data_IF_848979569766
#
_entry.id   IF_848979569766
#
_cell.length_a   1.000
_cell.length_b   1.000
_cell.length_c   1.000
_cell.angle_alpha   90.00
_cell.angle_beta   90.00
_cell.angle_gamma   90.00
#
_symmetry.space_group_name_H-M   'P 1'
#
loop_
_entity.id
_entity.type
_entity.pdbx_description
1 polymer ?
#
# COMPACT_ATOMS: atom_id res chain seq x y z
N UNK A 1 14.06 27.65 10.66
CA UNK A 1 13.68 27.69 8.85
C UNK A 1 12.31 27.80 8.57
N UNK A 2 12.53 28.38 7.02
CA UNK A 2 11.24 28.67 6.43
C UNK A 2 10.82 27.29 5.75
N UNK A 3 9.50 27.01 5.94
CA UNK A 3 8.49 25.74 5.50
C UNK A 3 8.93 25.75 4.05
N UNK A 4 9.34 26.54 3.45
CA UNK A 4 9.90 26.35 1.95
C UNK A 4 11.27 25.89 1.82
N UNK A 5 12.03 25.84 2.53
CA UNK A 5 13.18 25.51 3.27
C UNK A 5 13.72 23.76 3.30
N UNK A 6 12.55 23.56 4.35
CA UNK A 6 12.44 22.25 5.05
C UNK A 6 11.67 21.46 3.23
N UNK A 7 11.05 22.01 2.57
CA UNK A 7 10.11 20.92 1.69
C UNK A 7 11.31 21.10 0.45
N UNK A 8 12.31 21.87 0.02
CA UNK A 8 13.46 21.40 -0.90
C UNK A 8 13.97 20.74 -0.22
N UNK A 9 14.73 20.90 0.81
CA UNK A 9 15.71 19.99 1.46
C UNK A 9 15.20 18.57 1.13
N UNK A 10 14.15 18.14 1.73
CA UNK A 10 13.71 16.63 1.95
C UNK A 10 12.80 16.43 0.28
N UNK A 11 12.63 17.20 -0.63
CA UNK A 11 12.72 16.57 -1.77
C UNK A 11 13.98 16.53 -2.42
N UNK A 12 14.81 17.23 -2.32
CA UNK A 12 16.17 16.96 -2.47
C UNK A 12 17.31 15.96 -2.13
N UNK A 13 16.42 15.39 -0.95
CA UNK A 13 17.33 13.76 -0.05
C UNK A 13 15.99 12.61 -0.68
N UNK A 14 14.69 13.04 -0.57
CA UNK A 14 13.74 11.90 -1.70
C UNK A 14 14.68 11.55 -3.18
N UNK A 15 14.85 12.34 -3.89
CA UNK A 15 15.28 12.40 -5.10
C UNK A 15 16.80 11.60 -5.30
N UNK A 16 17.16 11.84 -4.21
CA UNK A 16 18.81 11.51 -3.82
C UNK A 16 18.94 9.85 -3.55
N UNK A 17 17.93 9.75 -3.37
CA UNK A 17 17.56 7.66 -2.79
C UNK A 17 16.50 7.20 -3.83
N UNK A 18 16.18 7.81 -4.32
CA UNK A 18 15.31 6.96 -4.95
C UNK A 18 14.49 7.98 -6.29
N UNK A 19 14.43 8.25 -7.51
CA UNK A 19 13.91 8.92 -8.42
C UNK A 19 12.57 8.55 -9.15
N UNK A 20 11.98 7.63 -8.15
CA UNK A 20 10.53 7.66 -8.56
C UNK A 20 10.25 8.19 -7.37
N UNK A 21 10.24 8.49 -6.06
CA UNK A 21 9.62 9.39 -5.17
C UNK A 21 9.32 10.38 -5.97
N UNK A 22 8.20 11.19 -5.52
CA UNK A 22 7.35 12.72 -6.10
C UNK A 22 7.79 13.57 -5.29
N UNK A 23 8.37 14.92 -6.10
CA UNK A 23 8.50 16.00 -5.32
C UNK A 23 7.64 15.82 -4.21
N UNK A 24 8.34 16.80 -3.46
CA UNK A 24 7.77 17.92 -1.87
C UNK A 24 7.22 19.46 -2.04
N UNK A 25 6.60 19.56 -1.81
CA UNK A 25 5.94 21.04 -1.61
C UNK A 25 5.49 21.39 0.20
N UNK A 26 5.95 22.45 0.16
CA UNK A 26 5.20 23.24 1.74
C UNK A 26 4.15 22.82 2.01
N UNK A 27 3.53 21.62 3.50
CA UNK A 27 2.27 21.79 3.93
C UNK A 27 1.65 22.38 4.30
N UNK A 28 0.50 22.84 3.91
CA UNK A 28 -0.86 23.64 4.35
C UNK A 28 -1.64 22.97 5.21
N UNK A 29 -1.87 23.59 6.32
CA UNK A 29 -2.65 23.43 6.91
C UNK A 29 -4.72 23.30 6.12
N UNK A 30 -5.27 22.39 6.95
CA UNK A 30 -6.86 22.25 6.03
C UNK A 30 -7.49 21.62 7.36
N UNK A 31 -9.05 21.97 6.82
CA UNK A 31 -9.81 21.47 8.21
C UNK A 31 -9.88 20.27 8.86
N UNK A 32 -9.37 19.16 7.89
CA UNK A 32 -8.94 18.29 8.12
C UNK A 32 -7.66 17.60 8.49
N UNK A 33 -6.66 18.99 8.48
CA UNK A 33 -4.89 18.55 8.54
C UNK A 33 -4.46 20.06 9.49
N UNK A 34 -3.49 19.43 9.97
CA UNK A 34 -3.02 20.22 11.32
C UNK A 34 -1.54 20.31 10.52
N UNK A 35 -0.65 21.09 10.69
CA UNK A 35 1.10 21.32 10.57
C UNK A 35 1.51 21.39 11.68
N UNK A 36 2.46 20.80 12.39
CA UNK A 36 3.23 20.76 13.40
C UNK A 36 4.63 20.35 12.71
N UNK A 37 5.38 21.78 13.58
CA UNK A 37 6.93 21.89 12.94
C UNK A 37 7.98 21.74 14.21
N UNK A 38 9.07 21.19 14.50
CA UNK A 38 9.85 21.03 15.19
C UNK A 38 11.44 21.45 14.78
N UNK A 39 12.28 22.51 15.41
CA UNK A 39 13.69 21.98 15.30
C UNK A 39 14.54 22.05 16.29
N UNK A 40 15.64 21.87 15.66
CA UNK A 40 17.05 21.02 16.25
C UNK A 40 18.53 21.60 16.15
N UNK A 41 18.94 22.93 16.94
CA UNK A 41 20.08 23.13 16.01
C UNK A 41 20.16 23.66 14.70
N UNK A 42 20.65 23.10 13.76
CA UNK A 42 20.38 23.39 12.05
C UNK A 42 19.66 22.97 11.18
N UNK A 43 18.68 21.81 12.07
CA UNK A 43 17.79 20.61 11.27
C UNK A 43 16.38 21.25 11.57
N UNK A 44 15.47 20.58 11.32
CA UNK A 44 13.82 21.18 10.70
C UNK A 44 13.60 19.95 10.50
N UNK A 45 12.51 19.81 10.83
CA UNK A 45 10.91 19.04 10.15
C UNK A 45 9.92 19.28 10.39
N UNK A 46 8.76 19.31 9.31
CA UNK A 46 7.29 20.24 9.09
C UNK A 46 6.59 18.57 8.88
N UNK A 47 5.11 18.05 9.38
CA UNK A 47 4.32 17.01 9.67
C UNK A 47 2.92 17.67 9.40
N UNK A 48 2.37 17.13 8.35
CA UNK A 48 0.96 17.19 8.17
C UNK A 48 0.11 15.88 8.33
N UNK A 49 -0.51 16.48 10.32
CA UNK A 49 -1.05 15.44 10.73
C UNK A 49 -2.68 15.58 10.30
N UNK A 50 -2.81 14.37 9.51
CA UNK A 50 -4.09 14.72 8.96
C UNK A 50 -5.23 12.77 9.60
N UNK A 51 -6.24 13.38 9.70
CA UNK A 51 -7.03 11.92 9.85
C UNK A 51 -7.86 11.57 8.61
N UNK A 52 -7.61 10.27 8.20
CA UNK A 52 -8.78 9.78 7.20
C UNK A 52 -9.59 8.66 7.81
N UNK A 53 -10.67 9.03 7.64
CA UNK A 53 -11.99 8.24 7.87
C UNK A 53 -13.03 7.36 7.16
N UNK A 54 -12.58 6.06 7.03
CA UNK A 54 -13.16 5.06 6.00
C UNK A 54 -14.72 4.18 6.61
N UNK A 55 -15.59 4.94 5.71
CA UNK A 55 -16.37 4.08 6.15
C UNK A 55 -16.59 2.62 6.59
N UNK A 56 -17.54 1.82 6.91
CA UNK A 56 -17.25 0.69 7.66
C UNK A 56 -17.83 -0.29 6.45
N UNK A 57 -19.05 -0.03 5.81
CA UNK A 57 -19.71 -0.62 4.45
C UNK A 57 -18.47 -0.58 3.15
N UNK A 58 -17.33 0.37 3.49
CA UNK A 58 -16.19 0.81 2.39
C UNK A 58 -15.98 -0.74 1.61
N UNK A 59 -15.71 -0.48 0.18
CA UNK A 59 -14.62 -1.40 -0.40
C UNK A 59 -13.48 -1.64 0.15
N UNK A 60 -12.60 -0.68 0.62
CA UNK A 60 -11.36 -1.37 1.43
C UNK A 60 -11.40 -0.85 2.90
N UNK A 61 -12.64 -0.92 3.57
CA UNK A 61 -12.47 -0.97 5.33
C UNK A 61 -11.94 -2.56 5.16
N UNK A 62 -12.20 -3.62 4.69
CA UNK A 62 -11.68 -4.84 5.02
C UNK A 62 -9.95 -4.97 5.44
N UNK A 63 -9.80 -3.93 4.45
CA UNK A 63 -7.95 -3.48 4.38
C UNK A 63 -7.44 -3.31 5.12
N UNK A 64 -7.65 -2.58 5.75
CA UNK A 64 -7.81 -1.65 7.27
C UNK A 64 -7.87 -1.20 8.41
N UNK A 65 -7.25 -0.44 9.71
CA UNK A 65 -8.15 0.86 10.11
C UNK A 65 -9.35 1.53 9.60
N UNK A 66 -10.14 1.86 10.64
CA UNK A 66 -11.58 2.76 9.72
C UNK A 66 -11.55 3.48 10.15
N UNK A 67 -10.04 4.22 11.36
CA UNK A 67 -9.64 5.76 11.42
C UNK A 67 -8.49 5.47 11.33
N UNK A 68 -7.57 6.72 10.18
CA UNK A 68 -6.18 6.29 10.09
C UNK A 68 -5.69 8.17 10.55
N UNK A 69 -4.78 8.08 11.45
CA UNK A 69 -4.54 9.45 11.79
C UNK A 69 -2.92 8.95 10.94
N UNK A 70 -2.25 10.05 9.98
CA UNK A 70 -1.71 10.20 9.08
C UNK A 70 -0.32 11.05 9.29
N UNK A 71 0.76 10.85 9.43
CA UNK A 71 1.99 12.18 9.72
C UNK A 71 2.50 12.03 8.21
N UNK A 72 2.19 12.95 7.01
CA UNK A 72 3.16 13.20 6.08
C UNK A 72 4.37 13.55 6.71
N UNK A 73 5.71 13.86 6.35
CA UNK A 73 6.45 14.49 6.82
C UNK A 73 7.74 14.72 5.70
N UNK A 74 8.29 16.16 6.56
CA UNK A 74 9.30 16.58 5.39
C UNK A 74 10.46 16.66 6.56
N UNK A 75 11.51 16.63 6.67
CA UNK A 75 12.72 16.33 7.04
C UNK A 75 14.36 17.23 6.29
N UNK A 76 14.41 18.05 7.10
CA UNK A 76 15.81 18.88 6.54
C UNK A 76 16.62 19.19 7.62
N UNK A 77 18.16 19.44 7.02
CA UNK A 77 19.28 20.09 7.91
C UNK A 77 20.27 18.36 8.26
N UNK A 78 21.34 18.39 8.61
CA UNK A 78 22.30 17.24 9.08
C UNK A 78 21.85 16.20 10.18
N UNK A 79 20.33 16.08 10.86
CA UNK A 79 20.35 15.46 11.88
C UNK A 79 18.77 14.71 12.11
N UNK A 80 18.16 14.18 10.71
CA UNK A 80 17.24 14.01 10.37
C UNK A 80 16.81 13.04 11.26
N UNK A 81 17.25 12.12 11.81
CA UNK A 81 16.55 11.16 13.06
C UNK A 81 16.66 12.27 14.54
N UNK A 82 16.75 13.11 15.05
CA UNK A 82 16.90 13.96 16.13
C UNK A 82 15.51 14.94 15.85
N UNK A 83 15.62 15.13 15.20
CA UNK A 83 14.68 16.05 14.38
C UNK A 83 12.90 15.43 13.65
N UNK A 84 12.92 14.21 13.65
CA UNK A 84 12.01 13.33 13.63
C UNK A 84 11.47 12.34 14.58
N UNK A 85 12.55 12.14 15.69
CA UNK A 85 11.86 11.94 17.02
C UNK A 85 11.49 13.62 17.98
N UNK A 86 11.75 14.36 17.99
CA UNK A 86 11.07 15.69 18.45
C UNK A 86 9.67 15.79 17.37
N UNK A 87 9.32 15.59 16.41
CA UNK A 87 8.28 15.51 15.46
C UNK A 87 7.33 14.74 15.62
N UNK A 88 7.70 13.47 16.07
CA UNK A 88 6.96 12.27 16.57
C UNK A 88 6.33 12.22 17.91
N UNK A 89 6.97 12.88 19.03
CA UNK A 89 6.95 13.35 19.84
C UNK A 89 5.77 14.42 19.81
N UNK A 90 5.89 15.38 19.48
CA UNK A 90 4.60 16.50 18.77
C UNK A 90 3.35 15.81 18.42
N UNK A 91 3.76 15.00 17.58
CA UNK A 91 2.54 14.20 16.37
C UNK A 91 1.83 13.31 18.02
N UNK A 92 2.19 12.45 18.95
CA UNK A 92 1.99 11.68 19.76
C UNK A 92 1.21 12.69 21.32
N UNK A 93 1.45 13.83 21.19
CA UNK A 93 0.74 14.79 22.28
C UNK A 93 -0.36 15.17 21.19
N UNK A 94 -0.44 15.61 20.46
CA UNK A 94 -1.36 15.54 19.31
C UNK A 94 -2.58 14.51 19.01
N UNK A 95 -1.64 13.41 19.13
CA UNK A 95 -2.70 11.76 19.12
C UNK A 95 -3.52 11.99 20.27
N UNK A 96 -3.29 12.06 21.32
CA UNK A 96 -3.84 12.12 22.69
C UNK A 96 -5.06 13.01 23.16
N UNK A 97 -4.60 14.19 22.63
CA UNK A 97 -5.72 14.95 22.04
C UNK A 97 -7.22 14.69 21.32
N UNK A 98 -6.92 13.73 20.33
CA UNK A 98 -8.00 13.67 19.28
C UNK A 98 -8.49 12.47 18.77
N UNK A 99 -7.85 11.53 20.13
CA UNK A 99 -7.99 9.73 19.56
C UNK A 99 -8.06 9.01 21.36
N UNK A 100 -8.66 8.21 20.76
CA UNK A 100 -9.57 7.18 22.15
C UNK A 100 -8.11 6.35 22.47
N UNK A 101 -7.82 6.65 23.64
CA UNK A 101 -6.68 5.18 24.19
C UNK A 101 -7.07 3.72 23.60
N UNK A 102 -6.58 3.20 23.22
CA UNK A 102 -7.18 1.90 22.90
C UNK A 102 -8.09 1.07 22.00
N UNK A 103 -8.39 2.19 21.33
CA UNK A 103 -9.33 1.90 19.84
C UNK A 103 -8.39 1.31 19.14
N UNK A 104 -8.75 0.21 19.05
CA UNK A 104 -8.42 -1.26 17.57
C UNK A 104 -8.47 -1.39 16.39
N UNK A 105 -9.64 -0.04 16.06
CA UNK A 105 -10.04 0.17 15.02
C UNK A 105 -9.39 1.99 14.51
N UNK A 106 -8.50 2.14 15.66
CA UNK A 106 -7.83 3.54 15.42
C UNK A 106 -6.15 3.05 14.44
N UNK A 107 -5.23 3.71 13.66
CA UNK A 107 -4.01 3.41 13.41
C UNK A 107 -3.22 4.61 13.64
N UNK A 108 -2.08 5.01 13.69
CA UNK A 108 -1.15 5.72 13.60
C UNK A 108 -0.23 5.39 12.14
N UNK A 109 -0.29 6.09 11.29
CA UNK A 109 0.70 5.85 9.97
C UNK A 109 1.32 7.16 9.97
N UNK A 110 3.03 6.53 9.50
CA UNK A 110 3.81 7.47 9.00
C UNK A 110 4.53 6.66 8.00
N UNK A 111 3.87 7.31 6.61
CA UNK A 111 4.42 6.87 5.40
C UNK A 111 6.02 7.22 5.15
N UNK A 112 7.46 6.39 4.57
CA UNK A 112 8.44 7.07 4.74
C UNK A 112 8.79 6.27 3.13
N UNK A 113 9.88 7.20 2.63
CA UNK A 113 10.24 6.38 1.79
C UNK A 113 11.40 5.26 1.94
N UNK A 114 11.25 4.08 1.54
CA UNK A 114 11.80 2.66 2.00
C UNK A 114 13.53 2.86 2.49
N UNK A 115 13.87 3.49 0.94
CA UNK A 115 15.52 3.58 1.04
C UNK A 115 15.86 4.96 2.29
N UNK A 116 14.83 5.70 2.80
CA UNK A 116 15.36 6.54 4.01
C UNK A 116 15.21 6.21 5.02
N UNK A 117 16.86 5.16 5.49
CA UNK A 117 16.79 4.77 6.99
C UNK A 117 16.85 5.43 7.56
N UNK A 118 17.28 7.02 7.81
CA UNK A 118 17.29 7.17 8.84
C UNK A 118 16.27 7.94 9.41
N UNK A 119 16.31 7.97 10.97
CA UNK A 119 14.97 8.01 11.88
C UNK A 119 14.23 6.37 12.02
N UNK A 120 14.37 5.37 11.67
CA UNK A 120 14.13 4.04 11.59
C UNK A 120 14.04 3.68 12.77
N UNK A 121 15.07 3.71 13.64
CA UNK A 121 15.30 3.38 15.16
C UNK A 121 14.34 4.31 16.12
N UNK A 122 14.27 5.50 16.17
CA UNK A 122 13.32 6.60 16.47
C UNK A 122 11.66 6.14 16.05
N UNK A 123 11.28 5.57 14.68
CA UNK A 123 10.45 4.92 15.11
C UNK A 123 10.05 3.82 15.10
N UNK A 124 10.75 3.03 15.84
CA UNK A 124 10.49 1.52 16.56
C UNK A 124 10.49 2.15 18.17
N UNK A 125 11.42 3.08 18.26
CA UNK A 125 10.84 3.60 20.06
C UNK A 125 10.13 4.46 19.96
N UNK A 126 8.90 4.67 19.25
CA UNK A 126 7.85 5.62 19.45
C UNK A 126 6.62 4.95 18.82
N UNK A 127 6.84 3.23 19.10
CA UNK A 127 6.19 2.12 19.08
C UNK A 127 5.85 1.66 17.84
N UNK A 128 5.97 1.99 16.54
CA UNK A 128 6.07 1.95 15.02
C UNK A 128 7.01 1.00 14.94
N UNK A 129 5.91 0.10 13.76
CA UNK A 129 6.64 -0.96 13.12
C UNK A 129 6.32 -1.06 11.54
N UNK A 130 7.28 -1.48 11.12
CA UNK A 130 7.25 -1.54 9.37
C UNK A 130 6.11 -2.53 8.92
N UNK A 131 4.88 -1.97 8.71
CA UNK A 131 3.74 -3.12 8.50
C UNK A 131 3.32 -3.77 6.92
N UNK A 132 2.91 -2.51 6.34
CA UNK A 132 2.98 -2.28 5.10
C UNK A 132 3.77 -1.75 4.31
N UNK A 133 3.73 -1.77 2.98
CA UNK A 133 4.88 -1.58 1.65
C UNK A 133 3.88 -1.85 0.76
N UNK A 134 4.89 -0.05 -0.08
CA UNK A 134 4.22 0.28 -1.02
C UNK A 134 4.88 -0.18 -2.13
N UNK A 135 4.80 -1.29 -2.96
CA UNK A 135 6.05 -1.72 -3.95
C UNK A 135 5.78 -1.40 -5.45
N UNK A 136 6.54 -1.15 -5.77
CA UNK A 136 6.83 -0.20 -7.30
C UNK A 136 7.31 -1.65 -8.62
N UNK A 137 7.19 -1.43 -9.35
CA UNK A 137 7.52 -2.14 -10.69
C UNK A 137 7.53 -1.40 -11.86
N UNK A 138 8.43 -0.25 -12.32
CA UNK A 138 8.85 -0.03 -13.60
C UNK A 138 7.89 -0.24 -15.02
N UNK A 139 7.13 0.09 -15.40
CA UNK A 139 7.21 -0.54 -17.47
C UNK A 139 8.45 -1.01 -17.74
N UNK A 140 8.34 -1.67 -18.82
CA UNK A 140 9.67 -2.19 -19.53
C UNK A 140 10.66 -3.22 -18.88
N UNK A 141 10.56 -3.39 -17.48
CA UNK A 141 11.13 -4.28 -16.81
C UNK A 141 11.24 -5.65 -17.23
N UNK A 142 12.34 -5.90 -18.32
CA UNK A 142 12.40 -7.68 -18.90
C UNK A 142 11.98 -8.70 -17.67
N UNK A 143 10.63 -9.07 -17.22
CA UNK A 143 10.50 -10.61 -16.76
C UNK A 143 11.85 -11.55 -17.49
N UNK A 144 12.60 -12.44 -16.91
CA UNK A 144 12.93 -13.53 -17.71
C UNK A 144 11.95 -14.31 -18.45
N UNK A 145 12.56 -14.57 -19.74
CA UNK A 145 11.52 -15.26 -20.58
C UNK A 145 11.28 -16.27 -19.70
N UNK A 146 9.21 -16.19 -19.12
CA UNK A 146 9.25 -17.31 -18.19
C UNK A 146 8.79 -18.74 -19.35
N UNK A 147 9.48 -19.76 -19.17
CA UNK A 147 8.95 -21.31 -20.24
C UNK A 147 7.44 -20.80 -20.62
N UNK A 148 7.25 -21.91 -21.98
CA UNK A 148 5.77 -22.02 -22.48
C UNK A 148 4.98 -22.09 -21.62
N UNK A 149 3.90 -21.23 -20.57
CA UNK A 149 3.28 -20.77 -20.20
C UNK A 149 3.18 -21.97 -18.86
N UNK A 150 3.09 -21.89 -17.59
CA UNK A 150 2.54 -22.74 -16.53
C UNK A 150 1.59 -23.91 -16.95
N UNK A 151 2.63 -25.25 -16.88
CA UNK A 151 1.89 -26.40 -17.52
C UNK A 151 0.46 -26.22 -16.39
N UNK A 152 -1.17 -26.32 -17.18
CA UNK A 152 -2.08 -26.87 -16.71
C UNK A 152 -2.61 -25.59 -16.10
N UNK A 153 -2.08 -24.42 -16.12
CA UNK A 153 -2.75 -22.82 -15.98
C UNK A 153 -3.38 -22.33 -16.81
N UNK A 154 -4.77 -22.41 -16.82
CA UNK A 154 -5.68 -21.25 -18.06
C UNK A 154 -6.13 -19.91 -17.76
N UNK A 155 -5.68 -19.16 -18.22
CA UNK A 155 -5.76 -17.73 -17.39
C UNK A 155 -7.43 -17.10 -18.35
N UNK A 156 -8.20 -16.63 -17.54
CA UNK A 156 -9.16 -16.05 -18.42
C UNK A 156 -9.81 -14.72 -17.68
N UNK A 157 -10.53 -13.67 -18.42
CA UNK A 157 -11.37 -13.00 -18.08
C UNK A 157 -12.61 -13.50 -16.61
N UNK A 158 -12.76 -12.60 -15.60
CA UNK A 158 -13.82 -13.00 -14.77
C UNK A 158 -15.27 -13.20 -15.78
N UNK A 159 -15.70 -13.67 -15.16
CA UNK A 159 -17.45 -13.55 -15.98
C UNK A 159 -18.38 -13.72 -14.65
N UNK A 160 -19.48 -13.09 -14.48
CA UNK A 160 -20.91 -12.89 -13.42
C UNK A 160 -20.92 -13.98 -12.88
N UNK A 161 -21.15 -15.52 -13.10
CA UNK A 161 -20.48 -16.50 -12.58
C UNK A 161 -19.88 -17.45 -11.58
N UNK A 162 -18.24 -16.33 -11.58
CA UNK A 162 -17.20 -16.50 -10.93
C UNK A 162 -17.75 -15.89 -9.76
N UNK A 163 -18.43 -14.95 -9.39
CA UNK A 163 -18.78 -14.44 -7.85
C UNK A 163 -18.43 -15.43 -6.71
N UNK A 164 -18.99 -16.69 -6.52
CA UNK A 164 -18.51 -17.54 -5.57
C UNK A 164 -17.08 -17.55 -5.02
N UNK A 165 -16.62 -18.04 -6.39
CA UNK A 165 -14.86 -18.71 -6.80
C UNK A 165 -14.44 -17.12 -6.14
N UNK A 166 -14.82 -15.96 -6.65
CA UNK A 166 -13.81 -15.20 -6.63
C UNK A 166 -13.78 -14.24 -4.60
N UNK A 167 -15.26 -14.38 -4.21
CA UNK A 167 -15.68 -14.35 -2.73
C UNK A 167 -14.72 -14.99 -1.98
N UNK A 168 -14.69 -16.56 -2.09
CA UNK A 168 -14.15 -17.72 -1.97
C UNK A 168 -12.55 -17.21 -1.61
N UNK A 169 -11.89 -16.76 -2.65
CA UNK A 169 -10.54 -16.24 -2.67
C UNK A 169 -10.00 -15.56 -1.88
N UNK A 170 -10.65 -14.55 -2.27
CA UNK A 170 -10.38 -13.21 -1.81
C UNK A 170 -10.96 -13.54 0.09
N UNK A 171 -11.72 -14.13 0.50
CA UNK A 171 -12.03 -14.32 1.92
C UNK A 171 -10.64 -15.38 2.54
N UNK A 172 -9.97 -15.94 1.43
CA UNK A 172 -8.64 -16.75 1.91
C UNK A 172 -7.24 -15.61 1.84
N UNK A 173 -7.62 -14.48 0.76
CA UNK A 173 -6.83 -13.97 0.96
C UNK A 173 -6.47 -13.05 2.31
N UNK A 174 -7.75 -12.25 2.68
CA UNK A 174 -8.42 -11.83 3.67
C UNK A 174 -7.75 -12.43 5.25
N UNK A 175 -8.12 -13.21 5.22
CA UNK A 175 -7.92 -14.13 6.31
C UNK A 175 -6.69 -14.61 6.33
N UNK A 176 -5.86 -14.51 5.30
CA UNK A 176 -3.74 -14.82 5.69
C UNK A 176 -3.68 -13.25 5.94
N UNK A 177 -3.99 -12.40 5.32
CA UNK A 177 -3.54 -11.24 5.87
C UNK A 177 -3.88 -10.33 6.98
N UNK A 178 -4.70 -10.37 7.70
CA UNK A 178 -5.60 -10.27 9.10
C UNK A 178 -4.37 -10.79 9.69
N UNK A 179 -3.62 -11.73 10.07
CA UNK A 179 -2.34 -12.14 10.59
C UNK A 179 -0.90 -11.07 10.97
N UNK A 180 -1.46 -10.13 10.03
CA UNK A 180 0.17 -9.67 9.89
C UNK A 180 0.18 -7.57 10.33
N UNK A 181 -1.24 -7.62 10.73
CA UNK A 181 -1.46 -6.70 11.75
C UNK A 181 -2.32 -5.18 11.22
N UNK A 182 -1.99 -5.57 9.84
CA UNK A 182 -2.55 -4.16 8.32
C UNK A 182 -4.00 -4.34 8.71
N UNK A 183 -4.80 -5.48 8.27
CA UNK A 183 -5.85 -5.97 8.28
C UNK A 183 -6.85 -6.22 9.35
N UNK A 184 -7.77 -5.46 9.92
CA UNK A 184 -8.62 -5.68 11.38
C UNK A 184 -9.56 -7.10 10.30
N UNK A 185 -9.62 -7.63 10.97
CA UNK A 185 -11.00 -9.01 10.74
C UNK A 185 -12.24 -7.96 11.68
N UNK A 186 -13.17 -8.15 10.73
CA UNK A 186 -14.41 -8.02 11.53
C UNK A 186 -15.51 -8.63 10.87
N UNK A 187 -16.95 -8.67 11.70
CA UNK A 187 -17.65 -9.48 10.77
C UNK A 187 -18.64 -8.83 10.03
N UNK A 188 -18.96 -9.55 8.62
CA UNK A 188 -19.62 -8.65 7.82
C UNK A 188 -18.53 -8.83 6.33
N UNK A 189 -17.07 -9.08 6.40
CA UNK A 189 -16.22 -8.44 5.58
C UNK A 189 -16.76 -9.36 4.45
N UNK A 190 -16.99 -10.43 4.61
CA UNK A 190 -17.57 -11.45 3.32
C UNK A 190 -18.69 -10.28 2.57
N UNK A 191 -19.58 -10.22 3.07
CA UNK A 191 -21.25 -9.42 2.73
C UNK A 191 -20.09 -8.20 1.65
N UNK A 192 -19.28 -7.26 2.62
CA UNK A 192 -18.64 -6.34 1.57
C UNK A 192 -17.63 -6.68 0.28
N UNK A 193 -16.66 -7.96 0.98
CA UNK A 193 -15.98 -8.46 -0.56
C UNK A 193 -16.82 -9.05 -1.69
N UNK A 194 -18.36 -9.48 -1.31
CA UNK A 194 -19.21 -9.95 -2.61
C UNK A 194 -19.48 -8.89 -3.03
N UNK A 195 -20.23 -7.59 -2.63
CA UNK A 195 -20.56 -6.43 -3.02
C UNK A 195 -19.56 -5.87 -3.71
N UNK A 196 -18.91 -5.71 -3.96
CA UNK A 196 -17.19 -5.18 -3.95
C UNK A 196 -17.12 -5.75 -5.47
N UNK A 197 -16.58 -7.62 -5.39
CA UNK A 197 -16.76 -8.52 -6.52
C UNK A 197 -17.56 -8.26 -7.45
N UNK A 198 -19.05 -8.33 -7.21
CA UNK A 198 -20.10 -8.20 -7.71
C UNK A 198 -20.39 -6.48 -8.57
N UNK A 199 -20.34 -5.66 -7.93
CA UNK A 199 -19.41 -4.43 -9.00
C UNK A 199 -18.80 -4.30 -9.95
N UNK A 200 -17.73 -4.81 -9.82
CA UNK A 200 -16.59 -5.31 -10.67
C UNK A 200 -16.84 -6.22 -11.89
N UNK A 201 -17.58 -7.57 -11.25
CA UNK A 201 -18.27 -8.32 -12.94
C UNK A 201 -19.32 -7.55 -13.22
N UNK A 202 -20.19 -6.83 -12.97
CA UNK A 202 -20.92 -6.23 -14.06
C UNK A 202 -20.28 -4.96 -15.06
N UNK A 203 -19.09 -4.79 -15.00
CA UNK A 203 -18.36 -4.71 -15.97
C UNK A 203 -18.54 -4.87 -17.41
N UNK A 204 -18.71 -4.40 -18.49
CA UNK A 204 -18.13 -5.04 -19.85
C UNK A 204 -17.24 -5.61 -20.08
N UNK A 205 -16.21 -4.88 -19.30
CA UNK A 205 -14.74 -4.94 -18.67
C UNK A 205 -14.29 -5.50 -17.91
N UNK A 206 -14.37 -6.26 -16.93
CA UNK A 206 -14.02 -6.79 -15.67
C UNK A 206 -12.51 -7.13 -15.67
N UNK A 207 -11.91 -5.91 -14.57
CA UNK A 207 -10.34 -5.78 -14.34
C UNK A 207 -10.55 -6.70 -13.48
N UNK A 208 -10.63 -7.86 -13.59
CA UNK A 208 -10.17 -9.56 -12.88
C UNK A 208 -10.77 -10.96 -14.07
N UNK A 209 -9.47 -11.53 -13.60
CA UNK A 209 -9.11 -12.63 -14.12
C UNK A 209 -8.72 -13.82 -13.31
N UNK A 210 -9.27 -15.12 -14.18
CA UNK A 210 -9.47 -16.32 -12.69
C UNK A 210 -8.43 -17.09 -14.00
N UNK A 211 -7.39 -17.64 -12.69
CA UNK A 211 -6.50 -18.98 -13.06
C UNK A 211 -7.20 -20.40 -12.80
N UNK A 212 -7.62 -20.96 -14.37
CA UNK A 212 -7.78 -22.86 -13.70
C UNK A 212 -6.67 -23.23 -14.32
N UNK A 213 -6.74 -24.38 -12.63
CA UNK A 213 -5.64 -25.18 -12.85
C UNK A 213 -5.71 -26.44 -12.77
N UNK A 214 -5.59 -26.87 -14.08
CA UNK A 214 -6.11 -28.42 -14.55
C UNK A 214 -7.93 -28.42 -14.35
N UNK A 215 -8.32 -27.09 -14.62
CA UNK A 215 -9.50 -26.65 -15.11
C UNK A 215 -10.42 -26.64 -14.03
N UNK A 216 -9.79 -26.10 -12.79
CA UNK A 216 -10.34 -25.65 -10.99
C UNK A 216 -9.87 -24.40 -10.70
N UNK A 217 -10.64 -23.24 -10.63
CA UNK A 217 -10.82 -22.02 -10.77
C UNK A 217 -9.77 -21.72 -9.41
N UNK A 218 -8.76 -22.05 -9.40
CA UNK A 218 -7.90 -21.79 -7.86
C UNK A 218 -6.97 -20.62 -7.62
N UNK A 219 -7.03 -19.12 -8.08
CA UNK A 219 -6.36 -18.16 -8.50
C UNK A 219 -6.79 -17.08 -9.27
N UNK A 220 -6.96 -15.99 -8.57
CA UNK A 220 -7.31 -14.63 -9.14
C UNK A 220 -6.84 -13.48 -9.05
N UNK A 221 -6.88 -12.63 -9.61
CA UNK A 221 -6.31 -11.12 -9.69
C UNK A 221 -7.11 -10.48 -10.30
N UNK A 222 -7.11 -9.18 -9.49
CA UNK A 222 -7.90 -7.54 -9.88
C UNK A 222 -6.34 -6.93 -9.84
N UNK A 223 -7.24 -5.99 -11.14
CA UNK A 223 -5.87 -4.59 -11.29
C UNK A 223 -7.13 -3.34 -11.04
N UNK A 224 -5.98 -1.99 -11.06
CA UNK A 224 -6.90 -0.70 -11.35
C UNK A 224 -6.03 -0.39 -12.42
N UNK A 225 -6.64 0.21 -13.78
CA UNK A 225 -5.56 0.72 -14.64
C UNK A 225 -5.54 2.47 -14.74
N UNK A 226 -4.72 2.87 -15.47
CA UNK A 226 -4.18 4.27 -15.49
C UNK A 226 -4.98 4.89 -15.93
N UNK A 227 -5.61 6.01 -14.88
CA UNK A 227 -7.06 6.51 -14.67
C UNK A 227 -7.71 6.50 -13.32
N UNK A 228 -7.86 5.15 -13.09
CA UNK A 228 -8.40 4.85 -11.95
C UNK A 228 -7.81 4.88 -10.48
N UNK A 229 -6.46 5.24 -10.50
CA UNK A 229 -5.69 5.05 -9.27
C UNK A 229 -5.32 6.71 -8.30
N UNK A 230 -6.05 7.17 -9.44
CA UNK A 230 -5.96 9.04 -8.41
C UNK A 230 -5.33 9.15 -6.64
N UNK A 231 -6.00 7.78 -6.05
CA UNK A 231 -6.02 7.39 -4.88
C UNK A 231 -4.26 7.57 -4.53
N UNK A 232 -3.62 6.71 -5.69
CA UNK A 232 -2.21 6.54 -4.85
C UNK A 232 -1.60 7.01 -5.84
N UNK A 233 -1.58 7.87 -6.94
CA UNK A 233 -0.83 8.40 -7.97
C UNK A 233 0.55 9.30 -7.67
N UNK A 234 -0.26 10.14 -6.20
CA UNK A 234 0.73 10.99 -5.65
C UNK A 234 1.50 10.46 -4.76
N UNK A 235 1.75 9.35 -4.68
CA UNK A 235 2.85 8.36 -4.08
C UNK A 235 4.15 8.17 -4.76
N UNK A 236 3.77 8.33 -6.23
CA UNK A 236 4.87 8.26 -7.17
C UNK A 236 5.64 9.20 -8.11
N UNK A 237 6.15 9.47 -8.60
CA UNK A 237 6.91 10.51 -9.43
C UNK A 237 6.55 9.83 -10.68
N UNK A 238 5.39 9.06 -11.44
CA UNK A 238 4.58 8.93 -12.48
C UNK A 238 3.49 9.40 -13.41
N UNK A 239 3.09 9.44 -14.32
CA UNK A 239 1.75 9.86 -14.88
C UNK A 239 0.58 8.58 -15.02
N UNK A 240 1.15 7.54 -15.60
CA UNK A 240 0.32 6.38 -15.91
C UNK A 240 0.53 5.32 -15.01
N UNK A 241 -0.54 5.04 -13.74
CA UNK A 241 0.19 4.59 -12.38
C UNK A 241 -1.13 3.36 -13.12
N UNK A 242 -0.61 2.11 -13.09
CA UNK A 242 -1.39 1.02 -13.12
C UNK A 242 -1.08 0.32 -11.11
N UNK A 243 -2.04 0.11 -10.75
CA UNK A 243 -2.41 -0.54 -9.49
C UNK A 243 -2.39 -2.33 -9.47
N UNK A 244 -2.03 -3.06 -8.89
CA UNK A 244 -2.57 -4.60 -8.68
C UNK A 244 -3.14 -4.38 -7.41
N UNK A 245 -4.39 -4.56 -7.19
CA UNK A 245 -5.31 -4.80 -5.95
C UNK A 245 -5.53 -5.64 -5.29
N UNK A 246 -5.51 -6.51 -5.90
CA UNK A 246 -5.41 -8.45 -5.34
C UNK A 246 -5.00 -9.41 -6.36
N UNK A 247 -3.91 -10.12 -5.85
CA UNK A 247 -4.30 -11.76 -6.13
C UNK A 247 -3.91 -12.64 -5.24
N UNK A 248 -4.86 -13.45 -5.49
CA UNK A 248 -4.93 -14.94 -4.51
C UNK A 248 -4.99 -16.14 -5.11
N UNK A 249 -4.36 -17.24 -3.99
CA UNK A 249 -3.60 -18.22 -5.28
C UNK A 249 -4.35 -19.58 -3.97
N UNK A 250 -5.66 -20.25 -4.03
CA UNK A 250 -5.72 -21.08 -3.10
C UNK A 250 -4.84 -21.73 -2.68
N UNK A 251 -5.02 -22.01 -1.07
CA UNK A 251 -4.06 -22.83 -0.75
C UNK A 251 -3.51 -24.15 -1.27
N UNK A 252 -4.42 -24.89 -1.45
CA UNK A 252 -4.29 -26.43 -2.49
C UNK A 252 -3.61 -25.73 -3.65
N UNK A 253 -3.33 -24.85 -4.53
CA UNK A 253 -2.36 -24.52 -5.50
C UNK A 253 -0.99 -23.69 -5.31
N UNK A 254 -1.08 -23.16 -3.93
CA UNK A 254 0.32 -22.82 -3.82
C UNK A 254 1.32 -23.01 -4.35
N UNK A 255 2.46 -22.76 -4.64
CA UNK A 255 3.85 -23.30 -5.21
C UNK A 255 3.62 -23.64 -6.61
N UNK A 256 2.42 -23.51 -6.98
CA UNK A 256 2.31 -24.53 -8.43
C UNK A 256 2.05 -23.86 -9.66
N UNK A 257 3.30 -22.19 -9.60
CA UNK A 257 3.02 -21.61 -10.91
C UNK A 257 2.03 -20.60 -10.83
N UNK A 258 0.45 -20.98 -10.54
CA UNK A 258 -0.60 -19.79 -10.83
C UNK A 258 0.02 -18.44 -10.53
N UNK A 259 0.33 -18.25 -9.28
CA UNK A 259 0.63 -16.28 -8.82
C UNK A 259 1.78 -15.75 -9.59
N UNK A 260 2.71 -16.89 -10.15
CA UNK A 260 3.42 -15.74 -11.14
C UNK A 260 2.72 -16.09 -12.61
N UNK A 261 2.18 -16.99 -13.18
CA UNK A 261 1.02 -16.80 -14.38
C UNK A 261 0.12 -15.57 -14.07
N UNK A 262 -0.38 -15.62 -13.13
CA UNK A 262 -1.30 -13.99 -12.80
C UNK A 262 -0.61 -13.04 -12.61
N UNK A 263 0.42 -12.84 -11.94
CA UNK A 263 1.18 -12.05 -12.01
C UNK A 263 1.72 -10.73 -13.50
N UNK A 264 2.60 -12.37 -13.89
CA UNK A 264 2.54 -11.88 -15.58
C UNK A 264 1.62 -11.33 -16.55
N UNK A 265 0.28 -12.07 -16.32
CA UNK A 265 -0.94 -11.75 -16.89
C UNK A 265 -1.30 -9.90 -16.63
N UNK A 266 -1.57 -9.64 -15.30
CA UNK A 266 -1.78 -8.44 -14.98
C UNK A 266 -0.53 -7.30 -15.29
N UNK A 267 0.92 -7.80 -15.56
CA UNK A 267 1.88 -7.05 -15.90
C UNK A 267 1.44 -6.74 -17.42
N UNK A 268 1.26 -7.84 -17.98
CA UNK A 268 0.83 -7.60 -19.75
C UNK A 268 -0.18 -6.53 -19.89
N UNK A 269 -1.34 -6.42 -19.13
CA UNK A 269 -2.76 -6.01 -19.31
C UNK A 269 -2.24 -4.54 -18.85
N UNK A 270 -1.51 -4.11 -17.79
CA UNK A 270 -0.86 -3.08 -17.67
C UNK A 270 -0.05 -2.54 -18.61
N UNK A 271 0.40 -3.09 -19.13
CA UNK A 271 2.03 -2.81 -19.56
C UNK A 271 1.17 -2.13 -21.28
N UNK A 272 0.20 -2.94 -21.59
CA UNK A 272 -0.64 -2.56 -23.02
C UNK A 272 -1.38 -1.42 -22.67
N UNK A 273 -1.71 -1.16 -21.63
CA UNK A 273 -2.69 -0.07 -21.32
C UNK A 273 -2.29 0.84 -21.22
N UNK A 274 -0.44 0.95 -21.37
CA UNK A 274 0.26 2.19 -21.62
C UNK A 274 1.11 2.41 -19.80
N UNK A 275 0.54 1.39 -18.90
CA UNK A 275 1.23 2.02 -17.38
C UNK A 275 2.55 2.29 -17.22
N UNK A 276 3.11 3.86 -17.00
CA UNK A 276 4.73 3.96 -16.09
C UNK A 276 5.11 3.15 -15.55
N UNK A 277 4.44 2.44 -14.45
CA UNK A 277 4.41 1.80 -13.27
C UNK A 277 3.52 1.23 -12.75
N UNK A 278 3.60 0.21 -12.35
CA UNK A 278 2.59 -0.61 -11.47
C UNK A 278 2.73 -0.39 -10.04
N UNK A 279 2.08 -0.26 -8.96
CA UNK A 279 1.59 -0.42 -7.62
C UNK A 279 1.18 -1.34 -6.94
N UNK A 280 1.46 -1.66 -6.01
CA UNK A 280 0.60 -2.59 -5.45
C UNK A 280 1.05 -2.02 -3.45
N UNK A 281 0.30 -2.92 -2.72
CA UNK A 281 0.82 -2.76 -1.31
C UNK A 281 0.41 -4.30 -0.68
N UNK A 282 1.61 -4.57 -0.37
CA UNK A 282 1.98 -6.10 0.46
C UNK A 282 1.85 -5.81 1.93
N UNK A 283 1.95 -6.52 2.52
CA UNK A 283 2.32 -6.78 4.10
C UNK A 283 4.08 -7.57 4.53
N UNK A 284 4.61 -6.30 5.46
CA UNK A 284 5.67 -6.66 5.48
C UNK A 284 6.59 -8.14 5.70
N UNK A 285 5.64 -8.29 6.93
CA UNK A 285 6.01 -9.46 7.19
C UNK A 285 5.02 -10.72 7.05
N UNK A 286 4.77 -10.26 5.77
CA UNK A 286 4.13 -11.60 4.81
C UNK A 286 5.33 -12.48 4.22
N UNK A 287 5.48 -13.56 5.06
CA UNK A 287 6.98 -14.64 4.09
C UNK A 287 6.57 -15.04 2.86
N UNK A 288 5.08 -15.09 2.45
CA UNK A 288 4.74 -15.59 0.95
C UNK A 288 4.63 -14.21 0.35
N UNK A 289 3.89 -13.05 0.61
CA UNK A 289 4.34 -12.44 -0.41
C UNK A 289 5.08 -11.25 -0.64
N UNK A 290 6.08 -10.99 0.64
CA UNK A 290 7.70 -10.25 0.50
C UNK A 290 8.22 -10.86 -0.98
N UNK A 291 8.64 -12.15 -0.69
CA UNK A 291 9.48 -12.65 -1.24
C UNK A 291 8.89 -12.61 -2.73
N UNK A 292 7.78 -13.20 -2.96
CA UNK A 292 6.97 -13.45 -3.99
C UNK A 292 7.18 -11.73 -5.11
N UNK A 293 6.68 -11.18 -4.47
CA UNK A 293 6.59 -9.80 -5.53
C UNK A 293 7.98 -9.64 -5.64
N UNK A 294 8.65 -9.45 -5.01
CA UNK A 294 10.22 -9.38 -5.26
C UNK A 294 11.13 -9.96 -6.59
N UNK A 295 10.14 -11.25 -6.43
CA UNK A 295 11.28 -12.38 -7.67
C UNK A 295 10.04 -11.82 -8.92
N UNK A 296 8.49 -11.32 -8.73
CA UNK A 296 8.09 -10.37 -9.69
C UNK A 296 8.59 -9.09 -10.52
N UNK A 297 9.79 -8.62 -9.91
CA UNK A 297 10.10 -7.88 -10.36
C UNK A 297 9.52 -6.20 -9.26
N UNK A 298 8.91 -6.22 -8.64
CA UNK A 298 8.88 -5.08 -7.74
C UNK A 298 10.06 -4.58 -5.84
N UNK A 299 9.83 -3.59 -5.74
CA UNK A 299 10.70 -3.63 -4.92
C UNK A 299 9.95 -2.04 -4.02
N UNK A 300 10.45 -2.66 -2.78
CA UNK A 300 9.89 -1.11 -1.90
C UNK A 300 10.56 0.21 -2.37
N UNK A 301 8.84 0.86 -2.39
CA UNK A 301 8.92 2.45 -2.80
C UNK A 301 8.48 3.66 -1.57
N UNK A 302 7.65 2.94 -0.70
CA UNK A 302 7.60 3.59 0.51
C UNK A 302 7.15 2.47 1.71
N UNK A 303 7.28 2.75 3.01
CA UNK A 303 7.44 1.51 3.98
C UNK A 303 6.25 2.74 4.85
N UNK A 304 5.10 2.29 5.33
CA UNK A 304 4.18 2.39 5.86
C UNK A 304 4.48 2.22 7.44
N UNK A 305 4.92 3.01 8.61
CA UNK A 305 5.09 2.62 9.60
C UNK A 305 3.88 2.84 10.22
N UNK A 306 3.64 1.66 10.97
CA UNK A 306 2.42 1.86 12.11
C UNK A 306 2.08 1.18 13.39
N UNK A 307 1.45 2.15 14.06
CA UNK A 307 0.74 1.65 15.61
C UNK A 307 -0.44 1.49 15.39
N UNK A 308 -0.86 0.65 16.02
CA UNK A 308 -2.14 0.16 16.39
C UNK A 308 -2.06 -0.13 17.45
N UNK A 309 -3.47 0.20 18.50
CA UNK A 309 -4.39 1.69 18.47
C UNK A 309 -3.49 2.67 18.19
N UNK A 310 -4.16 3.49 17.22
CA UNK A 310 -2.90 5.09 16.88
C UNK A 310 -2.63 5.63 18.64
N UNK A 311 -3.30 5.56 19.56
CA UNK A 311 -2.89 5.76 20.79
C UNK A 311 -2.93 4.52 21.78
N UNK A 312 -1.75 4.38 22.64
CA UNK A 312 -1.42 3.19 23.64
C UNK A 312 -2.16 3.68 24.88
#
# INVERSE_FOLDING_TARGET
>A
MHSDVIATEHAARLAAVDSLLPGSTPFEAAENAVVLEVATGDSAASGLASRVQVDRDAPNAPWRALTEHRLDLQLAGPQPAAVLDALLTRWDEHLRAVAEPGDTETAAIVPRASRDAAGAREMLHHGFAPLRVVAVRPAQRLVPATPLGTPGVKIRRAEPDDLETAVALGMELHSYDAQYGTVNWRTGVEDILAKDLAEQLKRPEPPLWIAELYGRPLGMVSVQHPGETGWISGRVAASRVGYLSSLAVAEAARSSGVGTALATHAHHVLDEEGADVVLLHHAAANPLSTPFWYAQGYRPLWTYWQRRPAVR
#
